data_IF_452262286012
#
_entry.id   IF_452262286012
#
_cell.length_a   1.000
_cell.length_b   1.000
_cell.length_c   1.000
_cell.angle_alpha   90.00
_cell.angle_beta   90.00
_cell.angle_gamma   90.00
#
_symmetry.space_group_name_H-M   'P 1'
#
loop_
_entity.id
_entity.type
_entity.pdbx_description
1 polymer ?
#
# COMPACT_ATOMS: atom_id res chain seq x y z
N UNK A 1 11.57 -24.57 -24.37
CA UNK A 1 10.18 -25.05 -24.24
C UNK A 1 9.25 -26.59 -25.14
N UNK A 2 9.70 -26.62 -26.09
CA UNK A 2 9.08 -28.35 -26.01
C UNK A 2 10.00 -29.24 -25.27
N UNK A 3 11.75 -29.04 -25.05
CA UNK A 3 12.24 -30.06 -24.59
C UNK A 3 11.78 -29.73 -22.68
N UNK A 4 11.05 -28.91 -22.38
CA UNK A 4 10.37 -28.83 -21.10
C UNK A 4 9.02 -28.65 -20.70
N UNK A 5 8.42 -30.18 -21.84
CA UNK A 5 7.05 -29.95 -21.36
C UNK A 5 6.12 -29.23 -22.29
N UNK A 6 6.37 -28.21 -22.79
CA UNK A 6 5.55 -27.56 -23.19
C UNK A 6 4.86 -27.33 -24.92
N UNK A 7 3.64 -27.15 -24.92
CA UNK A 7 3.16 -27.96 -26.22
C UNK A 7 2.57 -26.50 -26.61
N UNK A 8 2.84 -26.58 -28.43
CA UNK A 8 2.73 -24.89 -28.99
C UNK A 8 1.52 -25.47 -29.83
N UNK A 9 0.70 -24.67 -29.58
CA UNK A 9 -0.68 -24.75 -30.69
C UNK A 9 -0.91 -23.30 -31.39
N UNK A 10 -0.41 -23.22 -33.14
CA UNK A 10 -0.36 -22.32 -34.31
C UNK A 10 -1.72 -21.94 -34.40
N UNK A 11 -2.73 -22.30 -33.41
CA UNK A 11 -4.21 -21.32 -33.30
C UNK A 11 -5.02 -21.84 -31.93
N UNK A 12 -5.38 -20.93 -31.62
CA UNK A 12 -6.35 -20.50 -30.22
C UNK A 12 -7.12 -21.38 -30.09
N UNK A 13 -7.16 -22.42 -29.62
CA UNK A 13 -8.55 -23.81 -29.23
C UNK A 13 -8.55 -23.56 -27.52
N UNK A 14 -9.67 -24.13 -27.41
CA UNK A 14 -10.04 -24.28 -25.51
C UNK A 14 -8.72 -24.83 -24.45
N UNK A 15 -7.56 -25.65 -24.93
CA UNK A 15 -7.05 -26.31 -24.55
C UNK A 15 -5.98 -25.45 -24.36
N UNK A 16 -5.80 -24.25 -24.59
CA UNK A 16 -4.28 -23.23 -24.37
C UNK A 16 -4.30 -22.70 -23.06
N UNK A 17 -3.47 -23.03 -22.41
CA UNK A 17 -3.11 -22.31 -21.09
C UNK A 17 -2.88 -20.32 -21.18
N UNK A 18 -2.31 -20.13 -22.42
CA UNK A 18 -1.87 -18.23 -22.54
C UNK A 18 -1.65 -18.42 -24.02
N UNK A 19 -2.02 -16.99 -24.53
CA UNK A 19 -1.06 -16.39 -25.64
C UNK A 19 -0.40 -15.87 -25.70
N UNK A 20 1.28 -15.94 -26.25
CA UNK A 20 2.18 -15.10 -25.91
C UNK A 20 1.85 -13.93 -27.30
N UNK A 21 2.32 -13.12 -27.12
CA UNK A 21 2.64 -11.85 -27.92
C UNK A 21 3.80 -11.35 -28.22
N UNK A 22 4.22 -11.97 -29.34
CA UNK A 22 5.81 -11.66 -29.89
C UNK A 22 5.12 -10.49 -31.53
N UNK A 23 6.26 -9.55 -31.00
CA UNK A 23 6.27 -8.47 -31.77
C UNK A 23 5.50 -6.96 -30.93
N UNK A 24 6.19 -5.83 -31.00
CA UNK A 24 5.20 -5.03 -30.61
C UNK A 24 3.92 -4.54 -31.57
N UNK A 25 3.30 -3.75 -30.86
CA UNK A 25 2.09 -2.83 -31.36
C UNK A 25 0.96 -3.12 -32.52
N UNK A 26 1.03 -4.67 -32.89
CA UNK A 26 -0.10 -5.28 -33.72
C UNK A 26 -0.75 -6.00 -33.00
N UNK A 27 -1.65 -5.46 -31.86
CA UNK A 27 -2.23 -6.23 -31.08
C UNK A 27 -3.49 -6.67 -31.39
N UNK A 28 -3.60 -6.74 -32.36
CA UNK A 28 -5.15 -7.00 -33.47
C UNK A 28 -5.43 -8.43 -34.18
N UNK A 29 -4.09 -9.60 -34.01
CA UNK A 29 -4.56 -10.45 -34.85
C UNK A 29 -5.33 -11.34 -34.06
N UNK A 30 -6.24 -12.00 -35.18
CA UNK A 30 -7.57 -12.71 -35.40
C UNK A 30 -7.48 -13.78 -33.86
N UNK A 31 -6.24 -14.49 -33.63
CA UNK A 31 -5.73 -15.37 -32.44
C UNK A 31 -6.26 -14.39 -31.29
N UNK A 32 -5.53 -12.77 -31.30
CA UNK A 32 -5.49 -11.97 -29.65
C UNK A 32 -7.36 -11.63 -29.62
N UNK A 33 -8.23 -11.47 -30.55
CA UNK A 33 -9.60 -11.30 -30.49
C UNK A 33 -10.37 -12.97 -30.05
N UNK A 34 -10.01 -13.83 -30.60
CA UNK A 34 -10.16 -15.17 -30.15
C UNK A 34 -10.15 -15.78 -28.41
N UNK A 35 -8.79 -14.99 -28.38
CA UNK A 35 -8.56 -15.31 -26.63
C UNK A 35 -9.07 -14.70 -26.24
N UNK A 36 -9.37 -13.34 -26.16
CA UNK A 36 -10.80 -12.40 -25.43
C UNK A 36 -11.48 -12.56 -25.58
N UNK A 37 -12.45 -13.32 -26.37
CA UNK A 37 -13.43 -13.77 -26.23
C UNK A 37 -13.53 -14.71 -25.19
N UNK A 38 -12.65 -15.73 -25.09
CA UNK A 38 -12.55 -16.99 -24.75
C UNK A 38 -11.78 -17.00 -23.27
N UNK A 39 -11.82 -15.57 -23.03
CA UNK A 39 -11.02 -15.03 -21.59
C UNK A 39 -9.58 -15.92 -21.62
N UNK A 40 -8.75 -16.23 -22.68
CA UNK A 40 -7.79 -16.66 -22.01
C UNK A 40 -6.64 -15.84 -21.91
N UNK A 41 -5.56 -15.77 -21.15
CA UNK A 41 -4.79 -14.80 -20.93
C UNK A 41 -3.61 -14.72 -22.22
N UNK A 42 -3.89 -13.62 -22.25
CA UNK A 42 -2.43 -12.52 -23.28
C UNK A 42 -1.29 -12.25 -22.47
N UNK A 43 -0.49 -12.65 -22.72
CA UNK A 43 1.03 -12.74 -21.83
C UNK A 43 2.27 -12.04 -22.48
N UNK A 44 2.84 -11.37 -22.18
CA UNK A 44 3.97 -10.90 -23.05
C UNK A 44 5.47 -12.13 -23.23
N UNK A 45 6.23 -11.38 -24.44
CA UNK A 45 7.06 -12.57 -24.43
C UNK A 45 8.29 -13.13 -23.65
N UNK A 46 8.48 -12.07 -22.89
CA UNK A 46 9.40 -12.04 -21.36
C UNK A 46 9.02 -13.36 -20.35
N UNK A 47 7.72 -13.42 -20.63
CA UNK A 47 7.21 -14.51 -19.80
C UNK A 47 7.61 -15.63 -19.89
N UNK A 48 7.71 -16.45 -21.42
CA UNK A 48 8.27 -17.76 -21.97
C UNK A 48 9.79 -17.75 -21.01
N UNK A 49 10.75 -16.38 -21.69
CA UNK A 49 11.93 -16.31 -21.15
C UNK A 49 12.05 -16.59 -19.14
N UNK A 50 11.32 -16.02 -18.79
CA UNK A 50 11.31 -15.84 -17.11
C UNK A 50 10.81 -17.38 -16.47
N UNK A 51 9.85 -18.20 -17.36
CA UNK A 51 9.45 -19.38 -17.20
C UNK A 51 10.79 -20.39 -17.25
N UNK A 52 11.14 -20.18 -18.21
CA UNK A 52 12.41 -21.18 -19.05
C UNK A 52 13.38 -20.88 -17.66
N UNK A 53 13.79 -19.48 -17.35
CA UNK A 53 15.06 -19.39 -16.15
C UNK A 53 14.66 -20.05 -14.72
N UNK A 54 13.40 -19.57 -14.07
CA UNK A 54 13.09 -20.60 -13.06
C UNK A 54 12.26 -21.92 -12.84
N UNK A 55 12.73 -22.07 -14.51
CA UNK A 55 12.29 -24.02 -14.42
C UNK A 55 10.56 -23.88 -13.84
N UNK A 56 9.84 -23.08 -13.73
CA UNK A 56 8.39 -22.99 -13.19
C UNK A 56 7.08 -22.41 -14.23
N UNK A 57 6.32 -22.57 -14.23
CA UNK A 57 4.85 -21.69 -14.84
C UNK A 57 4.69 -20.60 -13.81
N UNK A 58 4.77 -19.78 -14.25
CA UNK A 58 4.57 -18.19 -13.97
C UNK A 58 3.35 -17.80 -14.04
N UNK A 59 2.96 -17.21 -12.82
CA UNK A 59 1.41 -16.52 -12.46
C UNK A 59 1.40 -15.50 -13.77
N UNK A 60 0.47 -15.51 -14.74
CA UNK A 60 -0.21 -14.80 -15.77
C UNK A 60 0.01 -13.37 -15.97
N UNK A 61 -0.66 -13.19 -14.41
CA UNK A 61 -1.24 -11.85 -14.37
C UNK A 61 -0.44 -10.60 -14.11
N UNK A 62 1.21 -10.88 -13.98
CA UNK A 62 2.52 -10.22 -13.84
C UNK A 62 2.98 -10.19 -14.73
N UNK A 63 2.04 -10.88 -16.14
CA UNK A 63 2.83 -10.69 -17.51
C UNK A 63 1.54 -10.30 -18.67
N UNK A 64 0.36 -10.32 -17.89
CA UNK A 64 -0.42 -9.78 -18.88
C UNK A 64 -0.53 -8.35 -19.55
N UNK A 65 -0.86 -8.06 -20.60
CA UNK A 65 -0.68 -7.64 -21.41
C UNK A 65 -1.97 -6.32 -21.88
N UNK A 66 -2.02 -5.29 -20.39
CA UNK A 66 -3.47 -4.20 -20.88
C UNK A 66 -3.34 -3.76 -21.94
N UNK A 67 -5.27 -4.01 -21.84
CA UNK A 67 -5.50 -2.79 -22.77
C UNK A 67 -6.31 -2.08 -22.67
N UNK A 68 -6.27 -0.93 -23.26
CA UNK A 68 -6.66 0.39 -22.84
C UNK A 68 -8.22 0.63 -22.40
N UNK A 69 -8.80 -0.22 -22.43
CA UNK A 69 -10.53 -0.13 -22.64
C UNK A 69 -11.42 -0.66 -21.50
N UNK A 70 -10.91 -1.01 -20.91
CA UNK A 70 -11.85 -2.35 -19.59
C UNK A 70 -11.37 -1.62 -18.10
N UNK A 71 -9.70 -1.25 -17.74
CA UNK A 71 -9.52 -1.11 -16.53
C UNK A 71 -9.63 0.64 -16.23
N UNK A 72 -9.73 1.62 -16.63
CA UNK A 72 -9.82 3.35 -17.29
C UNK A 72 -11.28 3.53 -16.48
N UNK A 73 -11.73 2.82 -16.00
CA UNK A 73 -13.48 2.92 -15.25
C UNK A 73 -13.88 2.06 -14.10
N UNK A 74 -13.14 1.67 -13.33
CA UNK A 74 -13.62 1.13 -12.06
C UNK A 74 -12.49 1.72 -11.49
N UNK A 75 -12.68 2.92 -10.75
CA UNK A 75 -11.53 3.31 -9.51
C UNK A 75 -11.03 1.76 -8.54
N UNK A 76 -9.69 1.22 -8.51
CA UNK A 76 -10.01 0.01 -8.49
C UNK A 76 -9.62 -0.26 -6.97
N UNK A 77 -10.36 -0.91 -6.92
CA UNK A 77 -10.73 -1.25 -5.19
C UNK A 77 -9.56 -1.99 -4.85
N UNK A 78 -8.48 -1.10 -4.04
CA UNK A 78 -7.02 -2.27 -3.35
C UNK A 78 -7.74 -2.91 -2.82
N UNK A 79 -8.19 -3.96 -2.60
CA UNK A 79 -8.55 -5.40 -2.12
C UNK A 79 -7.24 -5.71 -1.25
N UNK A 80 -6.80 -4.90 -0.23
CA UNK A 80 -5.40 -5.59 0.21
C UNK A 80 -6.00 -6.95 0.74
N UNK A 81 -5.24 -8.16 0.04
CA UNK A 81 -5.14 -9.53 0.47
C UNK A 81 -4.40 -9.64 1.72
N UNK A 82 -4.77 -9.79 2.39
CA UNK A 82 -3.88 -10.07 4.04
C UNK A 82 -3.45 -11.36 4.09
N UNK A 83 -2.70 -12.14 4.29
CA UNK A 83 -2.00 -13.22 4.75
C UNK A 83 -1.24 -13.20 5.56
N UNK A 84 -1.60 -13.85 6.82
CA UNK A 84 -0.81 -13.15 7.95
C UNK A 84 -0.88 -12.34 9.11
N UNK A 85 -0.28 -11.57 9.68
CA UNK A 85 -0.59 -10.11 10.38
C UNK A 85 -0.17 -9.47 9.69
N UNK A 86 -0.39 -9.18 8.38
CA UNK A 86 0.22 -8.64 7.35
C UNK A 86 -0.52 -8.27 6.36
N UNK A 87 0.01 -7.39 5.05
CA UNK A 87 -0.94 -7.79 3.72
C UNK A 87 0.92 -7.06 2.68
N UNK A 88 0.86 -7.73 1.99
CA UNK A 88 1.68 -7.76 0.54
C UNK A 88 1.21 -6.71 -0.03
N UNK A 89 1.80 -5.59 -0.29
CA UNK A 89 1.61 -4.37 -0.78
C UNK A 89 1.47 -4.45 -2.43
N UNK A 90 0.45 -4.08 -3.38
CA UNK A 90 0.16 -4.80 -4.62
C UNK A 90 1.00 -4.48 -5.48
N UNK A 91 1.67 -3.63 -5.28
CA UNK A 91 2.71 -3.14 -6.67
C UNK A 91 3.96 -4.10 -6.25
N UNK A 92 4.10 -4.89 -5.43
CA UNK A 92 4.95 -5.88 -5.30
C UNK A 92 4.55 -6.59 -6.67
N UNK A 93 3.89 -7.38 -6.78
CA UNK A 93 3.02 -8.60 -7.48
C UNK A 93 3.25 -9.67 -6.60
N UNK A 94 3.72 -9.81 -5.58
CA UNK A 94 3.39 -10.98 -4.69
C UNK A 94 2.52 -11.40 -3.72
N UNK A 95 1.51 -10.18 -3.79
CA UNK A 95 0.09 -10.42 -2.92
C UNK A 95 -0.15 -11.82 -2.90
N UNK A 96 -0.45 -12.40 -4.04
CA UNK A 96 -1.12 -13.79 -3.82
C UNK A 96 -0.12 -15.03 -4.11
N UNK A 97 0.95 -14.86 -3.91
CA UNK A 97 2.21 -15.90 -4.21
C UNK A 97 3.36 -15.87 -2.13
N UNK A 98 2.98 -14.61 -1.76
CA UNK A 98 3.93 -14.77 -0.49
C UNK A 98 3.18 -13.86 0.70
N UNK A 99 3.68 -13.85 1.73
CA UNK A 99 2.97 -13.50 2.84
C UNK A 99 4.52 -12.60 3.23
N UNK A 100 3.84 -11.58 4.55
CA UNK A 100 5.19 -10.91 5.17
C UNK A 100 5.82 -12.06 5.80
N UNK A 101 7.27 -11.71 5.91
CA UNK A 101 8.00 -12.58 6.62
C UNK A 101 7.69 -12.14 8.39
N UNK A 102 7.29 -13.00 8.76
CA UNK A 102 7.32 -13.21 10.54
C UNK A 102 8.37 -13.93 11.09
N UNK A 103 9.34 -13.02 12.39
CA UNK A 103 10.21 -13.91 12.84
C UNK A 103 9.92 -13.69 14.43
N UNK A 104 9.12 -14.97 15.00
CA UNK A 104 8.63 -14.78 16.23
C UNK A 104 7.67 -13.75 16.79
N UNK A 105 8.23 -12.30 17.42
CA UNK A 105 7.51 -11.33 17.63
C UNK A 105 7.48 -10.49 16.55
N UNK A 106 8.87 -10.24 15.74
CA UNK A 106 8.90 -9.11 14.57
C UNK A 106 8.46 -9.72 13.42
N UNK A 107 7.44 -8.49 13.12
CA UNK A 107 7.05 -8.61 11.17
C UNK A 107 7.72 -7.87 10.94
N UNK A 108 8.15 -8.08 9.81
CA UNK A 108 9.06 -7.23 8.92
C UNK A 108 8.59 -6.06 7.79
N UNK A 109 7.61 -5.81 7.93
CA UNK A 109 6.76 -4.65 7.40
C UNK A 109 6.73 -3.48 8.25
N UNK A 110 6.98 -1.83 7.41
CA UNK A 110 7.06 -1.02 8.05
C UNK A 110 6.11 -0.03 7.19
N UNK A 111 5.41 1.02 7.26
CA UNK A 111 5.40 1.89 6.60
C UNK A 111 6.06 3.60 6.79
N UNK A 112 6.81 4.22 6.66
CA UNK A 112 7.51 5.50 6.68
C UNK A 112 6.64 6.65 6.51
N UNK A 113 6.52 7.62 6.90
CA UNK A 113 6.08 8.96 6.75
C UNK A 113 7.35 10.09 7.27
N UNK A 114 7.07 11.38 6.40
CA UNK A 114 7.95 12.40 6.31
C UNK A 114 7.06 13.79 5.84
N UNK A 115 6.65 14.84 6.70
CA UNK A 115 6.15 15.93 6.46
C UNK A 115 7.03 16.80 7.02
N UNK A 116 7.50 18.03 5.87
CA UNK A 116 8.26 19.33 6.62
C UNK A 116 7.27 20.45 5.33
N UNK A 117 6.44 21.14 6.39
CA UNK A 117 6.18 22.10 5.28
C UNK A 117 7.58 23.09 4.92
N UNK A 118 8.47 22.86 5.51
CA UNK A 118 9.35 24.69 4.87
C UNK A 118 10.28 24.46 4.27
N UNK A 119 10.44 22.65 3.89
CA UNK A 119 11.03 21.94 2.82
C UNK A 119 10.08 22.02 1.39
N UNK A 120 8.94 22.07 1.66
CA UNK A 120 7.67 21.58 0.82
C UNK A 120 7.90 19.63 0.63
N UNK A 121 8.48 19.44 1.78
CA UNK A 121 8.37 17.33 1.33
C UNK A 121 7.07 16.95 2.01
N UNK A 122 6.68 15.92 1.38
CA UNK A 122 5.61 15.36 2.44
C UNK A 122 5.96 13.94 1.31
N UNK A 123 6.49 12.79 2.03
CA UNK A 123 6.97 11.70 1.15
C UNK A 123 6.65 10.38 2.26
N UNK A 124 6.45 9.37 1.05
CA UNK A 124 6.54 8.00 2.13
C UNK A 124 7.63 7.24 1.76
N UNK A 125 7.66 5.94 2.24
CA UNK A 125 8.31 5.16 2.07
C UNK A 125 8.19 3.41 2.79
N UNK A 126 7.63 2.46 1.94
CA UNK A 126 7.68 1.03 2.50
C UNK A 126 8.44 0.26 2.25
N UNK A 127 8.54 -0.45 3.35
CA UNK A 127 9.68 -1.30 3.35
C UNK A 127 9.06 -2.62 3.85
N UNK A 128 9.10 -3.73 3.11
CA UNK A 128 8.51 -4.93 3.34
C UNK A 128 9.06 -6.16 3.19
N UNK A 129 9.79 -7.12 3.92
CA UNK A 129 10.42 -8.50 3.41
C UNK A 129 8.90 -9.43 3.33
N UNK A 130 9.16 -10.27 1.94
CA UNK A 130 7.94 -10.76 1.49
C UNK A 130 8.76 -12.36 1.12
N UNK A 131 8.01 -13.30 2.00
CA UNK A 131 8.55 -14.55 1.61
C UNK A 131 7.40 -15.23 1.01
N UNK A 132 8.15 -16.09 -0.49
CA UNK A 132 6.75 -16.78 -1.34
C UNK A 132 6.22 -17.90 -0.12
N UNK A 133 5.08 -18.29 -0.07
CA UNK A 133 4.12 -19.04 0.29
C UNK A 133 4.48 -20.87 0.50
N UNK A 134 5.52 -21.07 -0.37
CA UNK A 134 6.52 -22.54 -0.19
C UNK A 134 7.78 -22.30 0.05
N UNK A 135 8.19 -20.92 1.08
CA UNK A 135 9.27 -20.72 2.00
C UNK A 135 10.63 -20.55 0.48
N UNK A 136 10.54 -20.71 -0.54
CA UNK A 136 11.72 -20.77 -1.08
C UNK A 136 12.53 -20.01 -1.73
N UNK A 137 11.79 -18.60 -1.78
CA UNK A 137 12.77 -17.68 -2.00
C UNK A 137 12.31 -16.33 -1.14
N UNK A 138 12.49 -14.98 -1.08
CA UNK A 138 12.63 -14.22 0.06
C UNK A 138 13.23 -13.04 -0.89
N UNK A 139 12.10 -11.74 -0.57
CA UNK A 139 12.18 -10.40 -1.15
C UNK A 139 12.26 -9.41 -0.52
N UNK A 140 13.01 -8.67 -0.50
CA UNK A 140 13.01 -7.03 -0.30
C UNK A 140 12.39 -6.16 -1.37
N UNK A 141 11.11 -5.47 -0.85
CA UNK A 141 10.59 -4.66 -0.97
C UNK A 141 10.29 -3.16 -1.19
N UNK A 142 10.26 -2.46 -1.35
CA UNK A 142 10.20 -0.51 -1.40
C UNK A 142 9.26 -0.19 -2.21
N UNK A 143 8.48 1.19 -1.88
CA UNK A 143 8.04 1.30 -2.44
C UNK A 143 8.18 3.58 -2.10
N UNK A 144 8.49 3.81 -2.94
CA UNK A 144 8.48 5.68 -1.85
C UNK A 144 8.10 6.77 -3.27
N UNK A 145 7.50 7.44 -2.64
CA UNK A 145 7.02 8.49 -3.36
C UNK A 145 6.93 9.87 -2.46
N UNK A 146 6.34 10.92 -3.28
CA UNK A 146 4.96 11.92 -2.55
C UNK A 146 4.00 11.35 -2.30
N UNK A 147 3.10 11.47 -1.34
CA UNK A 147 2.08 11.53 -0.55
C UNK A 147 1.00 12.05 -1.46
N UNK A 148 -0.03 10.92 -2.21
CA UNK A 148 -1.10 11.82 -3.46
C UNK A 148 -0.58 12.14 -4.43
N UNK A 149 0.73 11.42 -5.02
CA UNK A 149 0.74 11.53 -6.29
C UNK A 149 1.80 10.71 -6.53
N UNK A 150 0.91 9.89 -7.84
CA UNK A 150 1.20 8.03 -8.22
C UNK A 150 2.59 8.83 -9.30
N UNK A 151 2.67 9.61 -10.00
CA UNK A 151 3.48 10.37 -10.62
C UNK A 151 5.19 10.35 -10.16
N UNK A 152 5.12 10.57 -8.65
CA UNK A 152 6.54 11.15 -8.66
C UNK A 152 7.05 10.01 -7.21
N UNK A 153 7.59 8.99 -7.78
CA UNK A 153 8.06 7.92 -6.82
C UNK A 153 9.05 6.75 -7.62
N UNK A 154 8.89 5.21 -6.89
CA UNK A 154 9.81 4.45 -7.58
C UNK A 154 9.15 3.36 -6.71
N UNK A 155 9.31 2.21 -7.04
CA UNK A 155 9.40 0.66 -6.57
C UNK A 155 10.62 -0.29 -6.93
N UNK A 156 11.32 -1.14 -5.67
CA UNK A 156 12.13 -2.01 -6.22
C UNK A 156 11.76 -3.08 -5.66
N UNK A 157 12.07 -4.12 -6.41
CA UNK A 157 11.44 -5.68 -5.57
C UNK A 157 13.42 -6.05 -5.81
N UNK A 158 13.94 -6.80 -5.15
CA UNK A 158 15.18 -7.41 -4.49
C UNK A 158 14.91 -9.21 -4.01
N UNK A 159 15.41 -9.94 -4.77
CA UNK A 159 15.86 -11.63 -4.33
C UNK A 159 16.56 -11.73 -3.64
N UNK A 160 16.83 -12.23 -2.63
CA UNK A 160 17.71 -12.58 -1.46
C UNK A 160 17.65 -13.49 -0.80
N UNK A 161 18.25 -13.94 0.03
CA UNK A 161 18.34 -14.72 0.93
C UNK A 161 17.95 -14.64 2.35
N UNK A 162 17.09 -15.62 3.38
CA UNK A 162 16.45 -14.85 4.65
C UNK A 162 16.87 -13.89 5.13
N UNK A 163 18.20 -14.15 5.45
CA UNK A 163 19.49 -13.76 6.27
C UNK A 163 19.79 -12.30 5.57
N UNK A 164 20.34 -12.00 4.59
CA UNK A 164 20.72 -11.26 4.17
C UNK A 164 19.13 -10.01 3.83
N UNK A 165 17.58 -10.59 3.69
CA UNK A 165 17.20 -9.93 3.43
C UNK A 165 16.71 -8.98 5.15
N UNK A 166 16.94 -10.05 6.20
CA UNK A 166 16.69 -9.26 7.52
C UNK A 166 17.69 -8.12 7.70
N UNK A 167 19.28 -8.86 7.33
CA UNK A 167 19.97 -7.74 7.41
C UNK A 167 19.50 -6.05 6.65
N UNK A 168 19.21 -6.38 5.37
CA UNK A 168 19.08 -5.32 4.76
C UNK A 168 18.07 -4.52 4.91
N UNK A 169 16.90 -5.23 5.41
CA UNK A 169 15.86 -4.37 5.88
C UNK A 169 16.04 -3.39 7.05
N UNK A 170 16.91 -4.15 8.08
CA UNK A 170 17.21 -3.26 9.33
C UNK A 170 17.99 -2.37 8.86
N UNK A 171 19.00 -2.30 8.26
CA UNK A 171 20.09 -1.54 7.30
C UNK A 171 19.05 0.03 6.61
N UNK A 172 18.28 -0.65 5.66
CA UNK A 172 17.37 0.64 5.13
C UNK A 172 16.61 0.98 6.58
N UNK A 173 15.81 0.52 7.00
CA UNK A 173 15.32 1.37 8.30
C UNK A 173 16.29 2.30 8.91
N UNK A 174 17.48 1.62 9.72
CA UNK A 174 18.56 2.31 10.16
C UNK A 174 18.56 3.61 9.25
N UNK A 175 19.23 3.45 7.90
CA UNK A 175 18.98 4.80 7.01
C UNK A 175 18.67 5.68 7.15
N UNK A 176 16.74 4.92 6.49
CA UNK A 176 15.57 6.18 7.05
C UNK A 176 15.51 6.85 7.81
N UNK A 177 14.82 6.12 8.93
CA UNK A 177 14.73 6.67 10.08
C UNK A 177 15.60 7.15 11.33
N UNK A 178 17.68 6.31 11.04
CA UNK A 178 18.28 7.07 12.32
C UNK A 178 17.97 6.18 13.65
N UNK A 179 17.20 5.32 13.20
CA UNK A 179 17.04 4.33 14.88
C UNK A 179 17.26 2.82 14.29
N UNK A 180 17.81 1.94 15.00
CA UNK A 180 17.65 0.85 14.92
C UNK A 180 15.95 0.17 14.53
N UNK A 181 16.25 -1.11 14.28
CA UNK A 181 14.70 -1.18 13.96
C UNK A 181 14.23 -2.02 15.76
N UNK A 182 14.93 -2.50 15.90
CA UNK A 182 14.44 -2.93 17.18
C UNK A 182 13.99 -2.25 18.11
N UNK A 183 14.40 -1.07 18.60
CA UNK A 183 13.89 0.45 18.93
C UNK A 183 12.46 0.56 18.70
N UNK A 184 12.08 0.35 17.71
CA UNK A 184 11.19 0.40 16.80
C UNK A 184 9.94 -0.99 16.95
N UNK A 185 10.39 -1.86 17.00
CA UNK A 185 9.50 -3.13 17.27
C UNK A 185 9.36 -3.30 18.60
N UNK A 186 9.99 -3.04 19.91
CA UNK A 186 10.53 -3.16 21.38
C UNK A 186 8.93 -1.73 22.03
N UNK A 187 9.16 -0.22 21.20
CA UNK A 187 8.60 0.69 21.58
C UNK A 187 9.96 1.24 22.41
N UNK A 188 10.86 0.65 22.67
CA UNK A 188 12.28 1.32 23.55
C UNK A 188 12.73 2.67 22.83
N UNK A 189 12.98 3.48 23.56
CA UNK A 189 14.19 4.47 23.30
C UNK A 189 14.15 5.10 21.64
N UNK A 190 13.08 4.81 20.41
CA UNK A 190 12.73 4.90 19.26
C UNK A 190 12.54 6.92 19.69
N UNK A 191 13.48 7.81 18.71
CA UNK A 191 13.64 9.14 18.60
C UNK A 191 13.51 9.70 17.50
N UNK A 192 12.44 10.37 16.72
CA UNK A 192 12.36 11.35 15.96
C UNK A 192 13.63 11.89 15.39
N UNK A 193 14.08 11.78 14.64
CA UNK A 193 15.30 12.37 13.81
C UNK A 193 15.07 13.93 13.05
N UNK A 194 15.44 14.77 13.15
CA UNK A 194 15.45 16.04 12.29
C UNK A 194 15.56 15.10 10.66
N UNK A 195 14.89 15.41 9.81
CA UNK A 195 15.31 15.17 8.25
C UNK A 195 14.59 13.95 7.48
N UNK A 196 14.50 12.97 8.68
CA UNK A 196 14.30 11.58 8.69
C UNK A 196 13.15 11.18 8.80
N UNK A 197 12.87 10.15 8.14
CA UNK A 197 11.14 9.14 8.37
C UNK A 197 10.95 9.06 9.77
N UNK A 198 9.43 9.09 9.75
CA UNK A 198 9.05 8.23 10.83
C UNK A 198 8.39 6.86 10.64
N UNK A 199 7.87 5.98 11.26
CA UNK A 199 7.75 5.17 11.46
C UNK A 199 6.15 5.26 11.44
N UNK A 200 5.33 4.77 10.95
CA UNK A 200 3.42 4.37 10.73
C UNK A 200 3.30 2.97 11.67
N UNK A 201 2.34 3.34 12.82
CA UNK A 201 2.11 1.72 13.44
C UNK A 201 0.52 1.86 12.71
N UNK A 202 0.91 0.87 11.49
CA UNK A 202 -0.45 0.10 10.49
C UNK A 202 -0.83 -0.77 11.55
N UNK A 203 -2.39 -1.00 12.01
CA UNK A 203 -3.24 -2.11 11.93
C UNK A 203 -3.87 -2.46 11.08
N UNK A 204 -2.82 -3.83 10.20
CA UNK A 204 -3.55 -4.53 9.32
C UNK A 204 -4.70 -4.99 9.53
N UNK A 205 -5.56 -5.20 10.52
CA UNK A 205 -6.42 -5.56 11.05
C UNK A 205 -6.67 -7.11 11.10
N UNK A 206 -5.74 -7.92 11.30
CA UNK A 206 -5.34 -8.94 11.15
C UNK A 206 -6.45 -9.62 12.73
N UNK A 207 -7.86 -9.71 12.49
CA UNK A 207 -8.38 -10.51 13.01
C UNK A 207 -9.22 -11.04 11.39
N UNK A 208 -9.61 -12.21 11.54
CA UNK A 208 -9.60 -13.28 10.55
C UNK A 208 -10.94 -13.23 9.99
N UNK A 209 -11.00 -12.25 8.77
CA UNK A 209 -12.67 -12.02 7.86
C UNK A 209 -12.91 -13.06 8.17
N UNK A 210 -13.92 -13.16 8.58
CA UNK A 210 -14.54 -14.96 8.33
C UNK A 210 -15.09 -14.84 6.79
N UNK A 211 -14.42 -16.15 5.93
CA UNK A 211 -14.20 -16.83 4.59
C UNK A 211 -15.54 -15.91 4.44
N UNK A 212 -15.56 -15.05 2.97
CA UNK A 212 -17.33 -14.50 2.27
C UNK A 212 -17.38 -15.58 2.01
N UNK A 213 -18.49 -16.37 2.56
CA UNK A 213 -19.67 -17.21 2.16
C UNK A 213 -20.07 -16.38 1.15
N UNK A 214 -20.45 -17.24 -0.21
CA UNK A 214 -20.66 -16.77 -1.87
C UNK A 214 -22.03 -16.15 -0.95
N UNK A 215 -22.31 -14.82 -0.94
CA UNK A 215 -23.44 -13.93 -0.69
C UNK A 215 -24.49 -13.85 -1.73
N UNK A 216 -24.38 -14.32 -2.85
CA UNK A 216 -25.30 -14.37 -3.85
C UNK A 216 -26.58 -15.12 -3.58
N UNK A 217 -26.37 -16.12 -2.75
CA UNK A 217 -27.18 -17.18 -2.26
C UNK A 217 -28.33 -16.65 -0.88
N UNK A 218 -27.95 -15.91 -0.73
CA UNK A 218 -28.67 -15.28 0.85
C UNK A 218 -29.26 -14.04 0.81
N UNK A 219 -30.78 -14.74 0.90
CA UNK A 219 -31.79 -13.77 0.98
C UNK A 219 -31.82 -13.20 2.67
N UNK A 220 -31.60 -11.70 2.79
CA UNK A 220 -31.70 -11.52 3.94
C UNK A 220 -33.01 -10.92 4.82
N UNK A 221 -33.20 -11.95 5.40
CA UNK A 221 -34.61 -12.05 6.19
C UNK A 221 -35.12 -10.55 7.09
N UNK A 222 -34.02 -9.58 7.06
CA UNK A 222 -34.61 -8.02 7.16
C UNK A 222 -35.86 -7.19 6.73
N UNK A 223 -36.07 -6.82 7.57
CA UNK A 223 -37.13 -5.63 7.08
C UNK A 223 -36.56 -4.71 5.76
N UNK A 224 -37.20 -4.27 4.47
CA UNK A 224 -36.76 -3.71 3.66
C UNK A 224 -35.77 -2.56 3.80
N UNK A 225 -36.57 -1.68 4.87
CA UNK A 225 -36.13 -0.25 5.79
C UNK A 225 -35.06 -0.55 6.62
N UNK A 226 -35.34 -1.83 7.09
CA UNK A 226 -33.77 -1.63 7.92
C UNK A 226 -32.44 -2.88 7.04
N UNK A 227 -33.16 -2.70 6.10
CA UNK A 227 -31.83 -3.92 5.24
C UNK A 227 -31.47 -2.55 4.50
N UNK A 228 -32.30 -1.00 3.72
CA UNK A 228 -31.64 -0.13 3.51
C UNK A 228 -31.01 0.54 4.36
N UNK A 229 -31.05 0.75 5.64
CA UNK A 229 -30.46 1.34 6.58
C UNK A 229 -29.08 0.79 6.49
N UNK A 230 -28.98 -0.25 6.87
CA UNK A 230 -27.95 -1.05 6.65
C UNK A 230 -26.89 -0.61 5.45
N UNK A 231 -27.49 -1.01 4.66
CA UNK A 231 -26.69 -1.14 3.41
C UNK A 231 -26.18 0.29 3.16
N UNK A 232 -26.90 1.52 3.48
CA UNK A 232 -26.67 2.59 3.28
C UNK A 232 -25.48 2.82 5.41
N UNK A 233 -25.44 2.83 5.97
CA UNK A 233 -24.34 2.70 7.08
C UNK A 233 -23.50 1.78 6.68
N UNK A 234 -23.08 0.48 5.70
CA UNK A 234 -21.88 0.08 5.92
C UNK A 234 -21.50 -0.15 4.58
N UNK A 235 -21.93 1.37 3.74
CA UNK A 235 -21.48 1.49 2.20
C UNK A 235 -20.21 2.33 2.19
N UNK A 236 -18.84 1.10 2.40
CA UNK A 236 -17.29 1.23 2.47
C UNK A 236 -16.92 2.71 1.17
N UNK A 237 -17.77 2.77 0.27
CA UNK A 237 -17.31 3.45 -0.90
C UNK A 237 -18.17 5.14 -0.50
N UNK A 238 -19.39 4.83 0.16
CA UNK A 238 -19.68 6.29 1.06
C UNK A 238 -18.67 6.83 2.00
N UNK A 239 -17.81 6.02 2.24
CA UNK A 239 -17.16 6.35 3.67
C UNK A 239 -15.80 7.02 2.60
N UNK A 240 -15.38 5.95 1.31
CA UNK A 240 -14.14 6.67 0.93
C UNK A 240 -14.23 7.84 0.48
N UNK A 241 -15.37 8.46 -0.21
CA UNK A 241 -15.67 9.86 -0.72
C UNK A 241 -15.84 10.62 0.53
N UNK A 242 -16.09 10.95 1.38
CA UNK A 242 -15.90 11.12 2.80
C UNK A 242 -14.48 11.36 3.08
N UNK A 243 -13.83 10.17 3.31
CA UNK A 243 -12.62 10.74 3.54
C UNK A 243 -11.41 11.43 2.70
N UNK A 244 -11.44 11.53 1.39
CA UNK A 244 -11.39 11.87 0.22
C UNK A 244 -11.58 13.83 0.35
N UNK A 245 -12.55 13.83 0.79
CA UNK A 245 -12.95 15.33 0.90
C UNK A 245 -12.31 15.92 1.98
N UNK A 246 -11.83 15.16 2.97
CA UNK A 246 -10.88 15.20 4.18
C UNK A 246 -9.21 15.09 3.45
N UNK A 247 -9.28 15.16 2.51
CA UNK A 247 -7.85 14.68 1.68
C UNK A 247 -7.02 13.50 1.90
N UNK A 248 -7.15 12.42 2.44
CA UNK A 248 -6.94 11.62 3.06
C UNK A 248 -7.02 10.71 2.00
N UNK A 249 -6.21 10.08 1.11
CA UNK A 249 -6.39 8.97 0.16
C UNK A 249 -6.03 7.83 0.56
N UNK A 250 -7.37 7.17 0.67
CA UNK A 250 -7.41 5.82 1.32
C UNK A 250 -6.46 4.44 -0.37
N UNK A 251 -6.21 5.26 -1.34
CA UNK A 251 -5.82 4.11 -2.58
C UNK A 251 -4.19 4.17 -2.31
N UNK A 252 -3.92 5.39 -2.51
CA UNK A 252 -2.19 5.59 -2.17
C UNK A 252 -1.74 4.77 -0.77
N UNK A 253 -2.62 5.67 0.33
CA UNK A 253 -2.35 4.88 1.92
C UNK A 253 -3.60 4.56 2.48
N UNK A 254 -3.73 2.55 1.94
CA UNK A 254 -4.53 1.69 2.97
C UNK A 254 -4.38 2.13 4.56
N UNK A 255 -4.73 2.95 4.82
CA UNK A 255 -4.92 3.40 6.60
C UNK A 255 -5.33 2.03 6.94
N UNK A 256 -4.84 0.57 6.76
CA UNK A 256 -4.76 0.06 7.64
C UNK A 256 -4.55 0.97 9.36
N UNK A 257 -5.45 -0.10 9.81
CA UNK A 257 -6.31 1.05 11.14
C UNK A 257 -4.98 1.61 11.54
N UNK A 258 -5.32 2.58 11.65
CA UNK A 258 -3.91 3.30 12.39
C UNK A 258 -3.94 3.45 13.82
N UNK A 259 -2.58 2.97 14.33
CA UNK A 259 -2.91 2.68 15.60
C UNK A 259 -3.43 3.41 16.46
N UNK A 260 -4.22 3.37 17.35
CA UNK A 260 -5.09 4.56 18.84
C UNK A 260 -3.75 5.02 18.95
N UNK A 261 -2.34 4.84 19.12
CA UNK A 261 -1.29 5.53 19.69
C UNK A 261 -1.06 6.41 18.61
N UNK A 262 -0.99 6.26 17.77
CA UNK A 262 -0.53 7.71 16.00
C UNK A 262 -1.84 8.40 16.55
N UNK A 263 -2.93 8.14 16.59
CA UNK A 263 -4.26 9.26 16.90
C UNK A 263 -4.29 9.83 17.71
N UNK A 264 -3.36 9.37 18.72
CA UNK A 264 -3.05 9.89 20.00
C UNK A 264 -2.07 11.02 20.34
N UNK A 265 -1.42 10.75 19.39
CA UNK A 265 -0.24 11.64 19.36
C UNK A 265 -0.28 12.43 18.30
N UNK A 266 -1.33 12.22 17.29
CA UNK A 266 -1.97 12.93 16.24
C UNK A 266 -2.89 14.36 17.06
N UNK A 267 -4.03 14.01 18.11
CA UNK A 267 -4.48 14.61 18.84
C UNK A 267 -3.49 15.57 19.73
N UNK A 268 -2.79 15.82 20.42
CA UNK A 268 -1.38 16.00 21.41
C UNK A 268 -1.22 17.23 20.47
N UNK A 269 -0.62 16.91 19.19
CA UNK A 269 -0.50 17.64 18.24
C UNK A 269 -1.02 18.80 17.83
N UNK A 270 -2.29 18.66 17.42
CA UNK A 270 -3.78 19.51 17.57
C UNK A 270 -3.99 20.26 18.86
N UNK A 271 -3.84 19.98 19.91
CA UNK A 271 -4.24 20.07 21.02
C UNK A 271 -2.72 21.49 21.61
N UNK A 272 -1.81 21.08 20.89
CA UNK A 272 -0.48 22.14 21.10
C UNK A 272 -0.31 22.81 20.54
N UNK A 273 -1.47 22.92 19.12
CA UNK A 273 -1.30 24.03 18.26
C UNK A 273 -2.21 24.89 18.54
N UNK A 274 -3.46 24.35 18.93
CA UNK A 274 -4.50 24.90 19.72
C UNK A 274 -3.86 25.82 21.21
N UNK A 275 -3.88 25.48 21.54
CA UNK A 275 -2.43 26.48 23.23
C UNK A 275 -1.96 27.11 22.50
N UNK A 276 -0.99 26.90 21.38
CA UNK A 276 -0.56 28.03 20.60
C UNK A 276 -0.94 28.81 20.04
N UNK A 277 -2.16 28.88 19.43
CA UNK A 277 -3.49 29.83 19.07
C UNK A 277 -4.05 30.29 19.82
N UNK A 278 -4.45 29.96 21.10
CA UNK A 278 -4.72 31.07 21.85
C UNK A 278 -3.69 31.56 22.98
N UNK A 279 -2.91 31.16 23.16
CA UNK A 279 -1.30 32.06 23.88
C UNK A 279 -1.35 33.22 23.04
N UNK A 280 -1.79 34.46 23.45
CA UNK A 280 -1.20 35.85 22.79
C UNK A 280 -0.60 36.70 23.91
N UNK A 281 -0.20 35.94 24.74
CA UNK A 281 0.32 36.62 25.64
C UNK A 281 2.14 36.02 26.22
N UNK A 282 3.40 36.95 26.24
CA UNK A 282 4.44 36.90 26.18
C UNK A 282 5.32 35.75 25.48
N UNK A 283 5.42 35.12 24.44
CA UNK A 283 6.12 34.63 23.71
C UNK A 283 6.33 35.35 22.47
N UNK A 284 7.94 35.39 22.55
CA UNK A 284 8.26 36.38 21.22
C UNK A 284 7.75 35.47 19.69
N UNK A 285 6.68 36.52 18.53
CA UNK A 285 5.81 36.19 17.47
C UNK A 285 6.74 34.89 17.20
N UNK A 286 8.05 34.84 16.42
CA UNK A 286 8.63 34.34 15.85
C UNK A 286 8.96 32.77 16.23
N UNK A 287 9.09 32.83 17.63
CA UNK A 287 9.24 31.05 18.72
C UNK A 287 7.87 30.63 18.37
N UNK A 288 6.91 31.46 18.97
CA UNK A 288 5.43 31.17 18.11
C UNK A 288 5.45 30.37 17.49
N UNK A 289 5.64 31.32 16.05
CA UNK A 289 5.49 30.59 14.80
C UNK A 289 6.29 29.33 14.83
N UNK A 290 7.31 29.29 15.19
CA UNK A 290 7.95 28.01 14.84
C UNK A 290 7.99 26.88 15.46
N UNK A 291 7.18 27.08 16.59
CA UNK A 291 6.27 26.19 17.45
C UNK A 291 4.88 25.95 16.79
N UNK A 292 4.25 26.16 16.03
CA UNK A 292 3.19 26.09 14.96
C UNK A 292 3.84 25.08 14.24
N UNK A 293 4.71 25.64 13.26
CA UNK A 293 5.14 24.72 12.41
C UNK A 293 5.87 23.05 12.43
N UNK A 294 6.49 23.48 13.91
CA UNK A 294 6.74 22.20 14.34
C UNK A 294 6.36 21.35 14.26
N UNK A 295 5.16 21.85 15.05
CA UNK A 295 3.67 21.20 15.38
C UNK A 295 3.01 20.59 14.36
N UNK A 296 2.28 21.77 13.39
CA UNK A 296 1.84 21.08 12.16
C UNK A 296 2.66 19.68 11.40
N UNK A 297 4.09 20.02 11.53
CA UNK A 297 4.92 19.12 10.61
C UNK A 297 4.68 17.66 11.50
N UNK A 298 4.58 17.83 12.66
CA UNK A 298 4.09 16.61 13.54
C UNK A 298 2.93 15.88 13.37
N UNK A 299 1.81 16.47 13.17
CA UNK A 299 0.56 16.21 12.81
C UNK A 299 0.39 15.58 11.56
N UNK A 300 1.19 16.49 9.92
CA UNK A 300 1.19 15.40 8.61
C UNK A 300 1.93 14.36 9.10
N UNK A 301 3.08 14.30 9.73
CA UNK A 301 4.24 13.04 9.84
C UNK A 301 3.34 12.15 10.35
N UNK A 302 2.80 12.11 11.33
CA UNK A 302 1.80 11.01 12.25
C UNK A 302 0.45 10.74 11.79
N UNK A 303 -0.23 11.61 10.76
CA UNK A 303 -1.38 11.67 10.02
C UNK A 303 -1.11 11.59 8.72
N UNK A 304 -0.69 10.80 7.71
CA UNK A 304 -0.59 11.69 6.60
C UNK A 304 -1.64 11.99 5.91
N UNK A 305 -1.33 13.16 5.19
CA UNK A 305 -2.14 14.15 4.21
C UNK A 305 -1.71 13.96 2.62
N UNK A 306 -2.76 14.16 1.77
CA UNK A 306 -2.16 14.64 0.47
C UNK A 306 -1.69 15.96 0.25
N UNK A 307 -2.22 17.54 1.37
CA UNK A 307 -1.90 18.79 1.13
C UNK A 307 -1.68 19.06 2.31
N UNK A 308 -0.58 18.57 3.07
CA UNK A 308 -0.15 19.40 4.75
C UNK A 308 -0.29 20.40 4.27
N UNK A 309 -0.38 20.96 5.34
CA UNK A 309 -0.26 22.68 5.52
C UNK A 309 -0.04 23.45 6.78
N UNK A 310 0.49 24.55 6.84
CA UNK A 310 0.49 24.77 8.18
C UNK A 310 -0.41 25.09 9.13
N UNK A 311 -1.03 24.67 9.95
CA UNK A 311 -2.22 25.11 10.71
C UNK A 311 -2.19 26.78 11.57
N UNK A 312 -2.39 27.39 11.05
CA UNK A 312 -2.12 28.76 11.56
C UNK A 312 -3.43 29.16 12.17
N UNK A 313 -4.64 28.86 12.12
CA UNK A 313 -5.93 29.56 12.13
C UNK A 313 -6.88 28.16 13.08
N UNK A 314 -7.62 28.74 13.64
CA UNK A 314 -8.63 27.77 14.07
C UNK A 314 -9.53 27.22 13.31
N UNK A 315 -9.86 28.00 12.09
CA UNK A 315 -10.63 27.29 10.80
C UNK A 315 -10.05 26.14 10.54
N UNK A 316 -8.77 26.13 10.06
CA UNK A 316 -7.80 24.75 9.81
C UNK A 316 -7.57 24.02 11.01
N UNK A 317 -7.68 24.50 12.01
CA UNK A 317 -7.72 23.16 13.24
C UNK A 317 -9.35 22.57 13.07
N UNK A 318 -10.80 23.25 13.07
CA UNK A 318 -11.62 22.89 13.24
C UNK A 318 -12.31 22.36 11.95
N UNK A 319 -11.72 22.65 10.71
CA UNK A 319 -11.96 21.64 9.44
C UNK A 319 -13.27 21.02 9.44
N UNK A 320 -14.45 21.44 9.67
CA UNK A 320 -15.79 20.72 9.60
C UNK A 320 -16.15 19.53 8.04
#
# INVERSE_FOLDING_TARGET
>A
LKLAGAHFSPRVTKDINCVVSCGGLDNESAEVRKARRQKIPIVREDYLGECIRKNRVLPFDLYKVATTLEESSKGSTVTVKVKGRSAVHEASGLQDTGHILENGKSIYNTTLNISDMTQGVNSYYILQIIEEDDGSECYVFRKWGRVGSEKIGGKKLEEMSKTDAIREFKRLFLEKTGNPWEAWEQKTNFQKQPGRFYPLDIDYGVREAPKRKDMSKMKSSLAPQVLELMMMLFNVETYRAAMMEFEINMAEMPLGKLSKENIQKGFEALTEIQNLLDDTGNQELALRESLIVAASNRFFTLIPSVHPHIIRDKDHLTMK
#
